data_IF_360937022906
#
_entry.id   IF_360937022906
#
_cell.length_a   1.000
_cell.length_b   1.000
_cell.length_c   1.000
_cell.angle_alpha   90.00
_cell.angle_beta   90.00
_cell.angle_gamma   90.00
#
_symmetry.space_group_name_H-M   'P 1'
#
loop_
_entity.id
_entity.type
_entity.pdbx_description
1 polymer ?
#
# COMPACT_ATOMS: atom_id res chain seq x y z
N UNK A 1 -0.63 5.77 20.42
CA UNK A 1 0.45 5.93 19.71
C UNK A 1 2.09 5.31 20.57
N UNK A 2 2.25 5.99 21.81
CA UNK A 2 3.04 5.34 22.67
C UNK A 2 3.12 3.48 22.22
N UNK A 3 2.19 2.96 22.79
CA UNK A 3 2.39 1.61 22.65
C UNK A 3 2.47 0.74 21.18
N UNK A 4 1.79 1.83 20.16
CA UNK A 4 2.31 1.38 19.01
C UNK A 4 3.71 1.48 18.30
N UNK A 5 4.35 2.55 19.07
CA UNK A 5 5.92 3.33 18.57
C UNK A 5 6.50 1.85 19.65
N UNK A 6 6.12 2.29 20.74
CA UNK A 6 7.03 0.59 21.42
C UNK A 6 7.16 -0.74 21.02
N UNK A 7 6.03 -1.35 20.59
CA UNK A 7 5.63 -2.67 19.76
C UNK A 7 6.53 -2.29 18.25
N UNK A 8 6.53 -1.67 17.62
CA UNK A 8 7.06 -1.15 16.88
C UNK A 8 8.65 -1.35 16.73
N UNK A 9 9.18 -0.54 17.91
CA UNK A 9 10.66 0.10 17.96
C UNK A 9 11.05 -1.71 18.45
N UNK A 10 10.12 -2.32 19.73
CA UNK A 10 10.77 -3.72 19.90
C UNK A 10 10.97 -4.72 18.72
N UNK A 11 9.94 -4.77 18.00
CA UNK A 11 9.79 -5.89 16.59
C UNK A 11 11.06 -5.89 15.91
N UNK A 12 11.17 -4.20 15.40
CA UNK A 12 12.45 -3.71 14.81
C UNK A 12 13.83 -4.05 15.50
N UNK A 13 14.20 -4.65 16.69
CA UNK A 13 15.35 -4.77 17.21
C UNK A 13 15.31 -6.22 17.63
N UNK A 14 14.00 -7.14 17.09
CA UNK A 14 14.12 -8.90 17.34
C UNK A 14 14.89 -9.22 15.91
N UNK A 15 15.48 -10.19 16.40
CA UNK A 15 15.96 -11.19 15.39
C UNK A 15 15.04 -11.96 14.55
N UNK A 16 14.29 -12.13 15.40
CA UNK A 16 13.38 -13.54 15.02
C UNK A 16 11.77 -12.52 13.96
N UNK A 17 11.72 -11.56 14.32
CA UNK A 17 10.87 -10.66 13.68
C UNK A 17 11.95 -10.73 12.05
N UNK A 18 12.93 -10.43 11.94
CA UNK A 18 13.75 -10.26 10.69
C UNK A 18 13.66 -11.84 9.94
N UNK A 19 13.52 -12.65 11.00
CA UNK A 19 13.81 -14.00 10.08
C UNK A 19 12.34 -14.40 9.90
N UNK A 20 10.87 -13.82 10.62
CA UNK A 20 9.71 -13.99 9.70
C UNK A 20 9.90 -12.87 8.65
N UNK A 21 10.21 -12.00 8.46
CA UNK A 21 10.26 -10.49 7.50
C UNK A 21 10.94 -11.81 6.47
N UNK A 22 12.40 -11.87 6.53
CA UNK A 22 12.89 -13.01 5.32
C UNK A 22 12.09 -14.12 4.89
N UNK A 23 11.94 -15.15 5.89
CA UNK A 23 10.62 -16.45 5.58
C UNK A 23 9.39 -16.11 4.31
N UNK A 24 8.74 -14.95 5.12
CA UNK A 24 7.56 -14.54 4.68
C UNK A 24 7.89 -13.94 2.58
N UNK A 25 9.38 -12.96 2.76
CA UNK A 25 9.50 -12.87 1.35
C UNK A 25 9.97 -13.90 0.57
N UNK A 26 10.53 -14.88 1.59
CA UNK A 26 11.08 -15.96 0.69
C UNK A 26 10.40 -16.79 0.01
N UNK A 27 8.95 -17.09 0.71
CA UNK A 27 7.65 -17.57 0.72
C UNK A 27 7.22 -17.33 -0.76
N UNK A 28 7.04 -15.36 -0.53
CA UNK A 28 6.26 -15.00 -1.82
C UNK A 28 7.54 -15.12 -3.18
N UNK A 29 8.60 -14.86 -2.42
CA UNK A 29 9.51 -14.87 -3.97
C UNK A 29 9.19 -16.08 -4.79
N UNK A 30 9.05 -17.53 -3.94
CA UNK A 30 9.00 -19.10 -4.39
C UNK A 30 8.15 -18.64 -5.25
N UNK A 31 6.93 -18.45 -4.93
CA UNK A 31 5.24 -18.65 -4.84
C UNK A 31 5.61 -17.85 -6.53
N UNK A 32 5.56 -16.54 -6.65
CA UNK A 32 5.91 -15.78 -7.86
C UNK A 32 6.80 -16.60 -9.13
N UNK A 33 7.95 -16.64 -8.44
CA UNK A 33 8.84 -17.78 -9.69
C UNK A 33 7.71 -18.77 -10.36
N UNK A 34 7.52 -19.34 -9.35
CA UNK A 34 6.79 -20.47 -9.71
C UNK A 34 5.23 -20.07 -10.88
N UNK A 35 4.17 -18.97 -10.87
CA UNK A 35 3.73 -17.90 -11.40
C UNK A 35 4.93 -17.58 -13.14
N UNK A 36 5.80 -16.99 -12.78
CA UNK A 36 7.02 -16.76 -14.01
C UNK A 36 7.18 -17.98 -15.14
N UNK A 37 7.20 -19.03 -14.56
CA UNK A 37 7.92 -19.91 -14.62
C UNK A 37 6.26 -21.07 -15.78
N UNK A 38 5.14 -20.83 -15.17
CA UNK A 38 3.81 -20.92 -15.86
C UNK A 38 3.45 -19.69 -16.63
N UNK A 39 4.07 -18.72 -17.20
CA UNK A 39 3.64 -17.82 -17.86
C UNK A 39 2.72 -17.24 -17.84
N UNK A 40 2.53 -17.31 -16.27
CA UNK A 40 1.20 -16.80 -16.01
C UNK A 40 0.95 -15.16 -16.10
N UNK A 41 -0.36 -14.44 -16.29
CA UNK A 41 -0.46 -13.38 -16.48
C UNK A 41 -0.65 -12.39 -14.89
N UNK A 42 -0.48 -10.94 -14.98
CA UNK A 42 -0.48 -10.61 -14.18
C UNK A 42 -1.82 -10.57 -12.96
N UNK A 43 -2.74 -11.40 -12.87
CA UNK A 43 -3.96 -11.60 -12.52
C UNK A 43 -3.67 -12.53 -11.67
N UNK A 44 -3.25 -13.76 -11.99
CA UNK A 44 -2.44 -14.64 -11.32
C UNK A 44 -1.47 -14.21 -10.53
N UNK A 45 -0.32 -13.53 -11.05
CA UNK A 45 0.72 -13.30 -10.24
C UNK A 45 -0.07 -12.54 -8.56
N UNK A 46 -0.95 -11.32 -8.86
CA UNK A 46 -1.43 -11.18 -7.86
C UNK A 46 -2.21 -12.29 -6.78
N UNK A 47 -2.98 -13.01 -7.55
CA UNK A 47 -3.83 -14.15 -6.93
C UNK A 47 -2.90 -14.59 -6.24
N UNK A 48 -1.48 -15.44 -6.64
CA UNK A 48 -0.73 -16.31 -5.86
C UNK A 48 0.07 -15.19 -4.71
N UNK A 49 0.55 -14.08 -5.06
CA UNK A 49 1.04 -13.14 -4.58
C UNK A 49 -0.07 -13.13 -2.70
N UNK A 50 -1.24 -13.01 -2.99
CA UNK A 50 -2.60 -13.19 -1.79
C UNK A 50 -2.52 -13.93 -1.22
N UNK A 51 -2.23 -15.35 -2.07
CA UNK A 51 -2.19 -16.74 -0.78
C UNK A 51 -1.14 -17.15 -0.53
N UNK A 52 0.11 -16.09 -1.05
CA UNK A 52 1.13 -16.89 0.39
C UNK A 52 1.52 -15.83 1.30
N UNK A 53 0.75 -14.75 1.18
CA UNK A 53 0.78 -13.73 2.25
C UNK A 53 -0.55 -14.37 3.15
N UNK A 54 -1.60 -14.69 2.95
CA UNK A 54 -2.88 -15.22 3.35
C UNK A 54 -2.52 -15.83 5.15
N UNK A 55 -3.09 -15.04 6.07
CA UNK A 55 -3.00 -15.87 7.36
C UNK A 55 -1.59 -15.95 7.88
N UNK A 56 -0.82 -14.93 7.27
CA UNK A 56 0.50 -14.82 8.26
C UNK A 56 0.55 -14.10 9.35
N UNK A 57 1.29 -14.65 10.27
CA UNK A 57 1.28 -13.89 11.64
C UNK A 57 2.48 -13.62 12.42
N UNK A 58 2.79 -12.48 12.99
CA UNK A 58 3.64 -12.62 13.74
C UNK A 58 3.48 -11.52 15.30
N UNK A 59 3.31 -12.59 16.63
CA UNK A 59 2.79 -11.79 17.50
C UNK A 59 1.47 -11.10 17.43
N UNK A 60 1.61 -9.73 17.44
CA UNK A 60 -0.04 -9.16 17.39
C UNK A 60 0.07 -9.08 16.13
N UNK A 61 1.11 -8.85 15.06
CA UNK A 61 1.05 -8.38 13.99
C UNK A 61 -0.14 -9.74 12.81
N UNK A 62 -1.05 -9.41 11.90
CA UNK A 62 -1.19 -10.32 11.21
C UNK A 62 -1.79 -10.12 9.68
N UNK A 63 -1.38 -10.87 9.09
CA UNK A 63 -1.65 -10.27 7.79
C UNK A 63 -2.76 -11.10 6.90
N UNK A 64 -3.49 -10.55 6.35
CA UNK A 64 -5.06 -10.86 5.30
C UNK A 64 -4.79 -10.59 4.04
N UNK A 65 -5.19 -10.92 3.59
CA UNK A 65 -5.22 -11.20 1.85
C UNK A 65 -6.84 -11.63 1.24
N UNK A 66 -7.18 -10.61 0.78
CA UNK A 66 -8.49 -11.02 -0.34
C UNK A 66 -8.46 -10.48 -1.29
N UNK A 67 -8.89 -11.43 -2.24
CA UNK A 67 -9.44 -10.90 -3.69
C UNK A 67 -11.06 -11.06 -3.84
N UNK A 68 -11.23 -9.54 -4.14
CA UNK A 68 -12.38 -9.43 -4.40
C UNK A 68 -12.69 -10.15 -6.01
N UNK A 69 -13.29 -11.27 -5.89
CA UNK A 69 -13.82 -11.59 -7.12
C UNK A 69 -15.00 -10.34 -7.72
N UNK A 70 -14.91 -10.25 -8.95
CA UNK A 70 -16.09 -9.84 -9.50
C UNK A 70 -15.82 -8.38 -11.31
N UNK A 71 -16.95 -7.95 -11.30
CA UNK A 71 -16.64 -7.12 -12.62
C UNK A 71 -15.71 -6.47 -12.29
N UNK A 72 -14.85 -6.11 -12.70
CA UNK A 72 -13.56 -4.88 -12.68
C UNK A 72 -14.20 -3.64 -12.12
N UNK A 73 -13.05 -3.43 -11.39
CA UNK A 73 -12.79 -2.29 -10.43
C UNK A 73 -12.75 -0.85 -11.13
N UNK A 74 -13.71 -0.38 -12.29
CA UNK A 74 -13.45 -0.02 -13.10
C UNK A 74 -13.76 1.91 -12.49
N UNK A 75 -13.58 2.73 -12.54
CA UNK A 75 -13.60 4.32 -12.43
C UNK A 75 -13.73 5.22 -13.84
N UNK A 76 -14.40 6.13 -13.87
CA UNK A 76 -14.26 7.17 -14.95
C UNK A 76 -14.26 8.27 -14.25
N UNK A 77 -12.73 9.03 -14.83
CA UNK A 77 -12.47 10.31 -15.15
C UNK A 77 -11.81 11.13 -16.14
N UNK A 78 -12.13 12.40 -16.03
CA UNK A 78 -11.40 13.19 -17.02
C UNK A 78 -10.39 13.24 -17.32
N UNK A 79 -8.96 13.33 -18.63
CA UNK A 79 -7.89 13.56 -18.59
C UNK A 79 -8.15 14.35 -20.09
N UNK A 80 -7.42 15.69 -20.34
CA UNK A 80 -7.48 16.38 -20.77
C UNK A 80 -8.84 16.46 -21.37
N UNK A 81 -9.86 17.05 -20.94
CA UNK A 81 -11.62 17.14 -20.81
C UNK A 81 -12.07 15.86 -22.17
N UNK A 82 -11.15 14.51 -21.47
CA UNK A 82 -11.77 13.33 -22.17
C UNK A 82 -12.54 12.69 -20.73
N UNK A 83 -13.25 11.91 -21.32
CA UNK A 83 -13.50 10.64 -19.94
C UNK A 83 -13.15 9.29 -20.32
N UNK A 84 -12.32 9.18 -19.45
CA UNK A 84 -11.72 7.85 -19.20
C UNK A 84 -12.32 7.19 -18.59
N UNK A 85 -12.24 5.62 -18.53
CA UNK A 85 -12.60 4.83 -17.89
C UNK A 85 -11.23 3.83 -17.78
N UNK A 86 -10.96 3.79 -16.34
CA UNK A 86 -9.50 2.50 -16.12
C UNK A 86 -9.77 1.86 -14.75
N UNK A 87 -9.45 0.79 -14.47
CA UNK A 87 -9.49 0.41 -13.36
C UNK A 87 -8.35 1.30 -12.67
N UNK A 88 -9.07 1.50 -10.74
CA UNK A 88 -8.37 2.02 -9.91
C UNK A 88 -7.38 1.56 -9.62
N UNK A 89 -7.35 0.25 -9.15
CA UNK A 89 -5.85 -0.35 -8.93
C UNK A 89 -5.61 -2.01 -9.24
N UNK A 90 -4.86 -2.72 -9.01
CA UNK A 90 -4.88 -3.94 -9.04
C UNK A 90 -4.66 -4.42 -7.54
N UNK A 91 -4.68 -3.98 -6.90
CA UNK A 91 -4.24 -4.17 -5.68
C UNK A 91 -4.27 -3.12 -4.69
N UNK A 92 -4.70 -2.66 -3.37
CA UNK A 92 -4.72 -2.21 -2.41
C UNK A 92 -4.24 -2.95 -1.36
N UNK A 93 -3.15 -1.61 -0.75
CA UNK A 93 -2.56 -2.24 0.34
C UNK A 93 -3.33 -1.41 1.58
N UNK A 94 -3.81 -2.12 3.01
CA UNK A 94 -4.19 -1.35 4.23
C UNK A 94 -3.13 -2.01 4.88
N UNK A 95 -2.84 -0.65 6.38
CA UNK A 95 -2.14 -0.74 7.16
C UNK A 95 -2.76 -0.61 8.87
N UNK A 96 -3.21 -1.34 9.55
CA UNK A 96 -4.05 -0.59 9.99
C UNK A 96 -3.32 -1.25 12.05
N UNK A 97 -3.33 -0.22 12.66
CA UNK A 97 -3.59 -0.32 13.97
C UNK A 97 -4.63 -0.25 14.71
N UNK A 98 -4.69 -1.30 15.43
CA UNK A 98 -5.80 -0.65 16.63
C UNK A 98 -5.54 -1.27 18.08
N UNK A 99 -6.42 -0.64 19.07
CA UNK A 99 -6.22 -0.46 20.30
C UNK A 99 -7.60 -0.20 21.02
N UNK A 100 -8.20 -0.76 22.09
CA UNK A 100 -10.05 -0.47 22.46
C UNK A 100 -10.32 -0.32 21.34
N UNK A 101 -10.76 -1.88 20.56
CA UNK A 101 -10.98 -1.54 19.45
C UNK A 101 -11.64 -0.60 18.25
N UNK A 102 -10.34 0.39 18.96
CA UNK A 102 -10.48 1.87 17.32
C UNK A 102 -9.09 1.36 16.76
N UNK A 103 -9.79 1.98 15.60
CA UNK A 103 -8.44 2.19 14.80
C UNK A 103 -7.61 3.38 15.69
N UNK A 104 -6.20 3.19 15.27
CA UNK A 104 -5.54 4.37 15.98
C UNK A 104 -4.38 4.80 14.96
N UNK A 105 -4.52 3.89 13.98
CA UNK A 105 -3.33 4.58 12.81
C UNK A 105 -3.97 3.65 11.49
N UNK A 106 -3.82 4.14 10.72
CA UNK A 106 -4.33 3.77 9.32
C UNK A 106 -3.17 4.04 8.18
N UNK A 107 -3.18 3.03 7.00
CA UNK A 107 -2.18 3.50 6.20
C UNK A 107 -2.57 2.95 4.64
N UNK A 108 -2.74 3.75 3.48
CA UNK A 108 -3.27 2.89 2.59
C UNK A 108 -2.36 2.99 1.23
N UNK A 109 -2.66 2.55 0.17
CA UNK A 109 -1.70 2.42 -0.95
C UNK A 109 -2.71 1.93 -2.37
N UNK A 110 -2.86 2.44 -3.21
CA UNK A 110 -3.30 2.01 -4.27
C UNK A 110 -2.01 1.05 -5.16
N UNK A 111 -1.89 0.33 -6.10
CA UNK A 111 -1.04 -0.18 -6.33
C UNK A 111 -1.62 -0.85 -8.06
N UNK A 112 -0.50 -0.41 -9.19
CA UNK A 112 -1.34 -1.03 -10.33
C UNK A 112 -0.05 -1.71 -10.83
N UNK A 113 -0.57 -3.12 -11.43
CA UNK A 113 0.52 -4.40 -11.13
C UNK A 113 1.00 -4.03 -12.32
N UNK A 114 2.47 -4.50 -13.21
CA UNK A 114 2.74 -4.75 -14.22
C UNK A 114 3.96 -5.87 -14.39
N UNK A 115 3.56 -6.68 -15.32
CA UNK A 115 4.55 -7.58 -15.68
C UNK A 115 5.45 -7.32 -17.16
N UNK A 116 7.10 -7.46 -16.53
CA UNK A 116 7.85 -7.15 -17.55
C UNK A 116 7.53 -7.32 -18.81
N UNK A 117 7.94 -6.79 -20.07
CA UNK A 117 7.48 -7.28 -21.36
C UNK A 117 8.56 -8.30 -22.01
N UNK A 118 8.36 -8.27 -23.15
CA UNK A 118 9.93 -9.22 -23.97
C UNK A 118 10.65 -8.66 -23.93
N UNK A 119 11.01 -7.62 -23.58
CA UNK A 119 12.56 -7.19 -22.68
C UNK A 119 12.61 -7.08 -21.66
N UNK A 120 13.26 -7.42 -20.95
CA UNK A 120 13.80 -7.43 -19.34
C UNK A 120 13.96 -6.76 -18.71
N UNK A 121 13.59 -6.15 -17.67
CA UNK A 121 13.54 -5.45 -16.77
C UNK A 121 13.22 -4.00 -17.52
N UNK A 122 11.92 -4.22 -18.46
CA UNK A 122 11.18 -3.23 -19.13
C UNK A 122 10.00 -3.44 -18.63
N UNK A 123 8.84 -2.31 -18.49
CA UNK A 123 7.48 -2.36 -18.17
C UNK A 123 6.91 -1.39 -19.06
N UNK A 124 5.96 -1.83 -20.01
CA UNK A 124 5.07 -0.44 -20.36
C UNK A 124 3.51 -0.21 -19.42
N UNK A 125 3.96 1.11 -19.37
CA UNK A 125 3.17 1.99 -18.53
C UNK A 125 1.81 2.48 -19.45
N UNK A 126 0.89 2.42 -19.15
CA UNK A 126 -1.01 3.11 -19.67
C UNK A 126 -0.54 4.45 -19.13
N UNK A 127 -0.73 5.21 -19.97
CA UNK A 127 -0.91 6.71 -19.51
C UNK A 127 -1.81 7.46 -19.26
N UNK A 128 -3.20 7.08 -19.37
CA UNK A 128 -3.97 7.09 -18.29
C UNK A 128 -4.13 6.43 -17.31
N UNK A 129 -3.57 5.21 -16.94
CA UNK A 129 -3.67 4.69 -15.63
C UNK A 129 -2.45 5.45 -14.96
N UNK A 130 -1.34 5.98 -15.22
CA UNK A 130 -0.58 6.74 -14.45
C UNK A 130 -1.14 8.00 -14.18
N UNK A 131 -1.87 8.71 -15.02
CA UNK A 131 -2.35 9.80 -14.85
C UNK A 131 -3.28 9.70 -13.45
N UNK A 132 -4.19 8.85 -13.77
CA UNK A 132 -4.64 8.44 -12.38
C UNK A 132 -4.31 8.05 -11.25
N UNK A 133 -3.33 7.24 -11.09
CA UNK A 133 -2.41 7.06 -9.61
C UNK A 133 -1.93 8.50 -9.54
N UNK A 134 -0.78 8.61 -10.38
CA UNK A 134 -0.10 9.99 -9.86
C UNK A 134 -1.71 11.15 -9.44
N UNK A 135 -2.02 11.52 -10.40
CA UNK A 135 -3.19 12.81 -9.88
C UNK A 135 -4.33 12.59 -8.99
N UNK A 136 -4.72 11.32 -9.16
CA UNK A 136 -6.14 11.21 -8.61
C UNK A 136 -6.97 12.18 -8.67
N UNK A 137 -7.63 12.29 -10.01
CA UNK A 137 -8.65 13.23 -9.89
C UNK A 137 -9.62 12.65 -9.70
N UNK A 138 -10.60 13.69 -9.50
CA UNK A 138 -12.40 13.22 -9.34
C UNK A 138 -12.48 12.30 -10.39
N UNK A 139 -13.38 11.27 -9.38
CA UNK A 139 -13.32 10.14 -10.29
C UNK A 139 -15.33 9.44 -9.90
N UNK A 140 -15.55 8.81 -10.55
CA UNK A 140 -17.18 8.07 -10.19
C UNK A 140 -16.73 6.60 -10.42
N UNK A 141 -17.30 5.61 -9.88
CA UNK A 141 -17.49 4.29 -10.20
C UNK A 141 -18.30 3.99 -11.89
N UNK A 142 -17.62 3.13 -12.37
CA UNK A 142 -18.28 3.06 -13.47
C UNK A 142 -18.53 1.72 -13.56
N UNK A 143 -17.87 -0.03 -12.51
CA UNK A 143 -18.32 -0.79 -13.12
C UNK A 143 -17.97 -1.73 -11.46
N UNK A 144 -18.51 -3.13 -10.85
CA UNK A 144 -17.93 -3.52 -10.35
C UNK A 144 -18.89 -3.56 -8.87
N UNK A 145 -17.76 -3.26 -7.72
CA UNK A 145 -18.23 -2.80 -6.37
C UNK A 145 -18.12 -1.03 -6.58
N UNK A 146 -17.60 -0.56 -6.87
CA UNK A 146 -17.28 0.79 -7.14
C UNK A 146 -18.43 1.65 -8.19
N UNK A 147 -19.14 0.85 -9.16
CA UNK A 147 -20.29 1.75 -9.50
C UNK A 147 -21.34 1.11 -8.09
N UNK A 148 -21.71 0.31 -7.59
CA UNK A 148 -22.89 0.60 -6.59
C UNK A 148 -22.04 1.71 -4.88
N UNK A 149 -20.98 1.83 -4.99
CA UNK A 149 -20.54 2.15 -3.59
C UNK A 149 -20.13 3.88 -3.78
N UNK A 150 -19.99 3.99 -5.48
CA UNK A 150 -19.04 5.73 -5.22
C UNK A 150 -19.69 5.87 -6.98
N UNK A 151 -21.59 6.03 -6.91
CA UNK A 151 -22.13 6.52 -7.69
C UNK A 151 -21.64 8.32 -7.81
N UNK A 152 -21.28 8.71 -6.46
CA UNK A 152 -21.20 9.98 -6.50
C UNK A 152 -19.93 10.71 -6.90
N UNK A 153 -19.60 11.33 -7.42
CA UNK A 153 -18.07 11.90 -7.19
C UNK A 153 -17.04 11.63 -5.76
N UNK A 154 -16.14 10.95 -6.47
CA UNK A 154 -15.06 10.58 -5.09
C UNK A 154 -13.74 11.57 -5.29
N UNK A 155 -13.42 12.13 -4.35
CA UNK A 155 -12.05 13.07 -4.26
C UNK A 155 -11.58 12.89 -3.53
N UNK A 156 -10.13 12.31 -3.66
CA UNK A 156 -9.15 12.07 -2.48
C UNK A 156 -7.91 13.41 -2.22
N UNK A 157 -8.77 14.50 -1.52
CA UNK A 157 -8.31 16.18 -1.71
C UNK A 157 -6.91 15.53 -0.27
N UNK A 158 -5.52 16.63 -0.60
CA UNK A 158 -4.60 16.33 -0.11
C UNK A 158 -3.58 15.03 -0.13
N UNK A 159 -3.94 14.01 -0.88
CA UNK A 159 -3.26 12.97 -1.01
C UNK A 159 -1.58 13.27 -1.26
N UNK A 160 -0.94 12.96 -0.82
CA UNK A 160 0.38 12.63 -1.04
C UNK A 160 0.82 11.71 -2.40
N UNK A 161 2.28 11.82 -2.64
CA UNK A 161 2.82 10.71 -3.84
C UNK A 161 3.06 9.79 -3.39
N UNK A 162 2.88 8.93 -2.05
CA UNK A 162 2.77 7.69 -1.49
C UNK A 162 1.26 6.67 -1.93
N UNK A 163 0.32 7.72 -2.51
CA UNK A 163 -1.20 6.77 -2.37
C UNK A 163 -0.77 5.84 -3.59
N UNK A 164 -0.93 6.38 -4.74
CA UNK A 164 -0.64 5.49 -6.19
C UNK A 164 1.45 4.99 -6.40
N UNK A 165 1.01 3.53 -6.59
CA UNK A 165 1.93 3.30 -7.03
C UNK A 165 1.97 2.25 -8.01
N UNK A 166 3.60 2.05 -8.33
CA UNK A 166 3.30 0.28 -9.17
C UNK A 166 3.83 -0.57 -8.62
N UNK A 167 3.39 -1.85 -8.99
CA UNK A 167 4.00 -3.17 -8.22
C UNK A 167 4.86 -3.36 -9.56
N UNK A 168 6.14 -3.66 -9.88
CA UNK A 168 6.69 -4.21 -11.16
C UNK A 168 7.36 -5.22 -11.29
N UNK A 169 6.65 -6.39 -11.80
CA UNK A 169 7.02 -7.66 -11.58
C UNK A 169 8.06 -7.94 -12.67
N UNK A 170 8.97 -8.73 -12.04
CA UNK A 170 9.85 -9.19 -12.82
C UNK A 170 10.59 -10.72 -12.87
N UNK A 171 11.23 -11.43 -13.55
CA UNK A 171 11.62 -12.72 -13.90
C UNK A 171 12.88 -12.55 -12.89
N UNK A 172 12.98 -14.12 -11.79
CA UNK A 172 12.06 -14.99 -11.86
C UNK A 172 11.24 -14.87 -10.93
N UNK A 173 11.39 -13.75 -10.08
CA UNK A 173 9.75 -13.45 -9.19
C UNK A 173 9.89 -12.77 -8.01
N UNK A 174 10.45 -11.59 -8.61
CA UNK A 174 10.86 -10.14 -8.36
C UNK A 174 9.46 -9.40 -8.34
N UNK A 175 9.62 -8.77 -7.66
CA UNK A 175 8.40 -7.81 -7.26
C UNK A 175 9.18 -6.11 -6.45
N UNK A 176 9.60 -4.73 -7.63
CA UNK A 176 9.76 -3.35 -7.60
C UNK A 176 8.71 -3.13 -7.15
N UNK A 177 8.41 -2.45 -6.13
CA UNK A 177 7.21 -1.22 -5.64
C UNK A 177 8.09 0.20 -6.01
N UNK A 178 7.11 1.14 -6.69
CA UNK A 178 7.41 2.39 -7.14
C UNK A 178 6.49 3.81 -7.13
N UNK A 179 6.28 4.26 -6.46
CA UNK A 179 5.39 5.20 -6.67
C UNK A 179 5.01 5.73 -8.05
N UNK A 180 3.80 6.10 -7.91
CA UNK A 180 3.06 6.66 -9.89
C UNK A 180 4.23 7.76 -9.84
N UNK A 181 4.31 9.04 -8.69
CA UNK A 181 5.24 10.18 -8.95
C UNK A 181 6.56 9.89 -9.92
N UNK A 182 7.22 9.11 -9.12
CA UNK A 182 8.55 8.53 -9.75
C UNK A 182 8.24 7.56 -10.97
N UNK A 183 7.45 7.01 -11.84
CA UNK A 183 7.00 6.64 -12.80
C UNK A 183 7.18 7.40 -13.80
N UNK A 184 5.86 8.31 -13.45
CA UNK A 184 5.48 9.51 -14.60
C UNK A 184 7.34 10.00 -14.77
N UNK A 185 8.09 10.52 -13.61
CA UNK A 185 9.43 11.49 -14.21
C UNK A 185 10.35 10.50 -14.93
N UNK A 186 10.47 8.92 -14.44
CA UNK A 186 11.40 8.54 -15.32
C UNK A 186 11.24 7.94 -16.73
N UNK A 187 9.61 7.48 -16.66
CA UNK A 187 9.11 6.57 -17.96
C UNK A 187 9.59 7.69 -19.02
N UNK A 188 10.06 6.88 -20.35
CA UNK A 188 9.96 7.35 -21.58
C UNK A 188 9.06 6.69 -22.46
N UNK A 189 8.44 7.79 -23.13
CA UNK A 189 7.55 7.03 -24.70
C UNK A 189 6.62 6.04 -24.18
N UNK A 190 5.94 5.93 -22.63
CA UNK A 190 5.34 4.71 -22.06
C UNK A 190 5.27 3.59 -22.13
N UNK A 191 7.24 3.93 -21.36
CA UNK A 191 7.95 2.69 -21.36
C UNK A 191 9.12 3.09 -19.74
N UNK A 192 9.61 1.87 -18.67
CA UNK A 192 10.18 2.51 -17.76
C UNK A 192 11.09 1.41 -17.40
N UNK A 193 12.56 1.38 -17.16
CA UNK A 193 13.25 0.56 -16.84
C UNK A 193 14.05 0.03 -15.70
N UNK A 194 14.08 -0.63 -15.30
CA UNK A 194 14.83 -0.95 -13.77
C UNK A 194 16.03 -0.05 -13.37
N UNK A 195 16.84 -0.15 -14.58
CA UNK A 195 18.75 1.32 -14.53
C UNK A 195 17.85 2.63 -14.00
N UNK A 196 16.86 2.76 -14.53
CA UNK A 196 15.99 4.16 -14.66
C UNK A 196 15.49 3.96 -12.97
N UNK A 197 14.30 3.06 -12.73
CA UNK A 197 14.48 2.94 -11.10
C UNK A 197 15.63 3.23 -10.02
N UNK A 198 16.43 2.51 -10.54
CA UNK A 198 17.55 2.34 -9.39
C UNK A 198 18.50 3.52 -9.45
N UNK A 199 18.36 4.09 -10.56
CA UNK A 199 19.45 5.21 -10.76
C UNK A 199 19.07 6.17 -10.08
N UNK A 200 17.67 6.73 -9.77
CA UNK A 200 16.72 7.84 -9.00
C UNK A 200 16.68 7.31 -8.00
N UNK A 201 16.48 6.57 -7.44
CA UNK A 201 17.13 6.55 -6.06
C UNK A 201 17.91 6.47 -4.95
N UNK A 202 18.87 6.25 -5.96
CA UNK A 202 20.55 6.80 -4.97
C UNK A 202 20.96 7.95 -5.06
N UNK A 203 20.25 8.97 -5.88
CA UNK A 203 20.09 10.37 -5.66
C UNK A 203 19.10 10.61 -4.33
N UNK A 204 18.35 9.91 -4.49
CA UNK A 204 16.37 10.80 -3.53
C UNK A 204 17.31 10.49 -2.22
N UNK A 205 17.68 9.44 -1.94
CA UNK A 205 18.24 8.58 -0.61
C UNK A 205 18.90 9.22 0.31
N UNK A 206 19.88 10.51 -0.49
CA UNK A 206 20.28 11.44 0.23
C UNK A 206 20.06 12.50 0.40
N UNK A 207 18.90 13.22 -0.46
CA UNK A 207 17.90 14.37 -0.13
C UNK A 207 16.83 14.73 0.91
N UNK A 208 16.37 13.39 0.64
CA UNK A 208 15.14 13.13 1.54
C UNK A 208 14.43 12.78 3.42
N UNK A 209 16.18 12.62 3.92
CA UNK A 209 16.17 12.85 5.07
C UNK A 209 16.14 14.54 5.86
N UNK A 210 16.05 15.59 4.93
CA UNK A 210 16.01 16.52 4.93
C UNK A 210 14.95 17.16 5.05
N UNK A 211 13.81 16.78 4.25
CA UNK A 211 12.76 17.49 3.65
C UNK A 211 11.30 16.98 4.22
N UNK A 212 11.20 16.09 5.52
CA UNK A 212 9.99 15.81 6.18
C UNK A 212 9.82 17.47 6.96
N UNK A 213 10.15 17.93 7.00
CA UNK A 213 10.08 19.24 8.17
C UNK A 213 8.49 20.32 7.73
N UNK A 214 8.24 20.13 6.53
CA UNK A 214 7.07 20.84 6.13
C UNK A 214 5.51 20.44 6.47
N UNK A 215 5.54 19.49 7.11
CA UNK A 215 3.89 19.21 7.26
C UNK A 215 3.56 19.65 9.10
N UNK A 216 2.47 20.51 9.21
CA UNK A 216 1.97 20.76 10.15
C UNK A 216 1.61 19.78 11.42
N UNK A 217 0.90 18.90 10.63
CA UNK A 217 0.82 17.54 11.45
C UNK A 217 1.95 16.74 12.11
N UNK A 218 2.87 17.06 11.71
CA UNK A 218 4.10 16.27 11.98
C UNK A 218 4.64 16.79 13.40
N UNK A 219 4.50 18.30 13.57
CA UNK A 219 5.19 19.35 14.14
C UNK A 219 4.26 18.82 15.37
N UNK A 220 3.00 18.39 15.96
CA UNK A 220 2.55 18.07 16.44
C UNK A 220 2.44 16.93 17.42
N UNK A 221 2.99 15.83 16.09
CA UNK A 221 3.41 14.38 16.81
C UNK A 221 4.61 14.26 17.67
N UNK A 222 5.23 15.14 16.80
CA UNK A 222 7.12 15.48 17.22
C UNK A 222 6.94 15.91 18.49
N UNK A 223 6.22 16.90 18.45
CA UNK A 223 6.10 17.86 19.74
C UNK A 223 5.46 17.20 21.00
N UNK A 224 4.82 16.16 20.56
CA UNK A 224 4.10 15.41 21.71
C UNK A 224 5.17 14.03 22.30
N UNK A 225 5.81 13.57 21.42
CA UNK A 225 6.90 12.59 21.23
C UNK A 225 7.97 13.00 22.29
N UNK A 226 8.50 14.13 22.01
CA UNK A 226 9.34 15.22 22.51
C UNK A 226 8.99 15.73 23.78
N UNK A 227 7.92 16.02 24.00
CA UNK A 227 7.32 16.31 25.50
C UNK A 227 7.72 14.86 26.20
N UNK A 228 7.63 13.78 25.52
CA UNK A 228 7.87 12.54 26.52
C UNK A 228 9.31 11.50 26.52
N UNK A 229 10.29 12.21 25.67
CA UNK A 229 11.65 11.52 25.34
C UNK A 229 12.61 12.60 25.18
N UNK A 230 12.89 13.09 26.04
CA UNK A 230 13.80 14.75 25.99
C UNK A 230 14.83 13.99 26.44
N UNK A 231 15.64 12.75 26.21
CA UNK A 231 16.85 12.24 26.88
C UNK A 231 17.59 11.53 25.47
N UNK A 232 16.92 10.96 24.11
CA UNK A 232 17.79 10.52 23.13
C UNK A 232 17.48 11.41 22.16
N UNK A 233 18.66 11.83 21.85
CA UNK A 233 18.69 11.87 20.23
C UNK A 233 18.27 11.80 19.40
N UNK A 234 18.20 12.40 18.19
CA UNK A 234 17.32 12.13 16.91
C UNK A 234 17.65 10.70 16.08
N UNK A 235 16.65 9.43 16.73
CA UNK A 235 17.03 8.17 15.87
C UNK A 235 15.69 8.64 14.90
N UNK A 236 14.74 9.44 15.19
CA UNK A 236 13.56 9.59 14.05
C UNK A 236 13.65 9.29 12.46
N UNK A 237 14.54 9.92 11.94
CA UNK A 237 14.86 9.50 10.46
C UNK A 237 14.18 7.71 10.29
N UNK A 238 14.86 7.17 11.11
CA UNK A 238 14.76 5.41 11.01
C UNK A 238 13.04 5.29 11.93
N UNK A 239 12.20 5.46 12.13
CA UNK A 239 10.97 5.23 13.12
C UNK A 239 10.11 4.62 11.37
N UNK A 240 10.43 2.82 11.54
CA UNK A 240 10.08 2.83 9.89
C UNK A 240 8.46 3.00 9.73
N UNK A 241 7.66 2.89 10.33
CA UNK A 241 6.00 3.32 10.73
C UNK A 241 5.53 4.72 10.22
N UNK A 242 6.82 5.84 10.58
CA UNK A 242 6.34 7.36 10.30
C UNK A 242 7.31 7.35 8.30
N UNK A 243 7.94 6.55 8.24
CA UNK A 243 8.38 6.34 7.31
C UNK A 243 7.72 6.34 5.66
N UNK A 244 7.64 7.30 4.75
CA UNK A 244 7.27 6.52 3.21
C UNK A 244 8.31 6.21 2.16
N UNK A 245 7.98 4.76 2.58
CA UNK A 245 9.04 4.25 0.96
C UNK A 245 8.55 4.49 -0.30
N UNK A 246 9.57 5.52 -0.92
CA UNK A 246 8.59 5.74 -2.11
C UNK A 246 9.07 4.67 -3.47
N UNK A 247 10.25 3.66 -3.10
CA UNK A 247 10.56 2.57 -4.14
C UNK A 247 11.19 1.12 -2.58
N UNK A 248 10.93 0.00 -3.34
CA UNK A 248 11.26 -1.09 -2.35
C UNK A 248 11.64 -2.07 -4.11
N UNK A 249 12.66 -2.38 -3.95
CA UNK A 249 14.00 -2.57 -5.09
C UNK A 249 13.49 -4.10 -4.98
N UNK A 250 13.18 -4.94 -4.41
CA UNK A 250 12.69 -6.11 -4.45
C UNK A 250 11.92 -7.01 -3.42
N UNK A 251 11.38 -8.15 -3.11
CA UNK A 251 10.28 -8.73 -2.37
C UNK A 251 10.34 -8.12 -0.99
N UNK A 252 12.04 -8.58 -0.26
CA UNK A 252 12.22 -8.71 0.56
C UNK A 252 12.16 -6.94 1.43
N UNK A 253 12.50 -6.07 0.42
CA UNK A 253 12.26 -4.83 0.88
C UNK A 253 11.04 -4.33 1.06
N UNK A 254 9.72 -5.27 -0.07
CA UNK A 254 8.27 -4.72 0.09
C UNK A 254 8.12 -5.60 1.43
N UNK A 255 8.01 -6.56 1.68
CA UNK A 255 7.54 -6.98 2.64
C UNK A 255 8.20 -6.34 3.81
N UNK A 256 9.40 -6.38 4.25
CA UNK A 256 9.77 -5.43 5.26
C UNK A 256 9.27 -3.90 5.66
N UNK A 257 9.38 -3.17 4.67
CA UNK A 257 8.57 -1.75 4.52
C UNK A 257 6.97 -2.00 4.92
N UNK A 258 6.24 -3.01 4.37
CA UNK A 258 4.88 -3.19 4.48
C UNK A 258 4.63 -3.91 5.86
N UNK A 259 5.17 -4.89 6.48
CA UNK A 259 5.12 -5.05 8.11
C UNK A 259 5.73 -4.23 8.85
N UNK A 260 6.47 -3.17 8.85
CA UNK A 260 6.44 -2.34 9.27
C UNK A 260 5.90 -0.90 8.81
N UNK A 261 4.52 -0.67 8.11
CA UNK A 261 3.41 0.48 7.86
C UNK A 261 4.53 1.33 7.24
N UNK A 262 5.58 1.46 6.11
CA UNK A 262 6.20 2.35 5.51
C UNK A 262 5.82 2.44 4.06
N UNK A 263 4.78 1.41 3.68
CA UNK A 263 3.89 1.86 2.68
C UNK A 263 2.70 2.64 2.41
N UNK A 264 1.98 3.55 1.79
CA UNK A 264 0.82 3.89 1.70
C UNK A 264 1.34 6.04 2.13
N UNK A 265 -0.12 6.26 1.97
CA UNK A 265 -0.19 7.72 3.26
C UNK A 265 -1.21 7.15 3.87
N UNK A 266 -1.22 8.09 5.01
CA UNK A 266 -1.61 8.38 6.30
C UNK A 266 -2.91 8.65 6.42
N UNK A 267 -3.64 7.27 6.71
CA UNK A 267 -5.52 8.08 6.61
C UNK A 267 -5.96 8.31 7.81
N UNK A 268 -5.17 8.35 8.63
CA UNK A 268 -5.73 8.25 10.22
C UNK A 268 -4.09 8.16 11.66
N UNK A 269 -4.46 9.04 12.33
CA UNK A 269 -3.23 8.88 13.53
C UNK A 269 -3.89 9.32 15.01
N UNK A 270 -4.01 9.04 15.58
CA UNK A 270 -4.31 9.15 17.09
C UNK A 270 -5.85 9.17 17.11
N UNK A 271 -6.69 8.72 16.32
CA UNK A 271 -8.00 8.73 16.44
C UNK A 271 -8.64 9.87 15.88
N UNK A 272 -7.38 11.29 15.27
CA UNK A 272 -7.77 12.14 14.29
C UNK A 272 -7.52 11.45 12.70
N UNK A 273 -8.91 11.22 11.41
CA UNK A 273 -9.20 11.07 10.53
C UNK A 273 -7.86 12.34 9.70
N UNK A 274 -7.17 11.93 9.14
CA UNK A 274 -6.52 13.02 8.39
C UNK A 274 -7.03 13.29 6.82
N UNK A 275 -7.44 12.07 6.02
CA UNK A 275 -8.14 12.22 5.01
C UNK A 275 -9.27 11.37 5.06
N UNK A 276 -10.49 12.43 5.31
CA UNK A 276 -11.83 11.64 5.37
C UNK A 276 -11.96 10.92 4.18
N UNK A 277 -12.05 11.19 2.28
CA UNK A 277 -12.24 11.15 1.64
C UNK A 277 -11.74 8.95 1.45
N UNK A 278 -10.49 9.41 1.53
CA UNK A 278 -9.92 8.19 2.03
C UNK A 278 -10.51 7.26 2.92
N UNK A 279 -10.24 7.75 3.74
CA UNK A 279 -10.71 7.00 5.11
C UNK A 279 -12.25 6.09 5.10
N UNK A 280 -13.51 6.75 4.59
CA UNK A 280 -14.77 6.31 4.21
C UNK A 280 -14.53 5.43 2.97
N UNK A 281 -13.27 5.55 1.91
CA UNK A 281 -13.27 4.34 0.78
C UNK A 281 -12.91 3.46 1.25
N UNK A 282 -11.62 3.42 2.09
CA UNK A 282 -11.35 2.39 2.48
C UNK A 282 -12.08 1.06 3.88
N UNK A 283 -13.13 2.07 4.03
CA UNK A 283 -15.02 1.33 4.85
C UNK A 283 -15.66 0.73 3.96
N UNK A 284 -15.55 1.28 3.18
CA UNK A 284 -16.37 0.53 1.93
C UNK A 284 -15.51 -0.61 1.10
N UNK A 285 -14.24 -0.78 0.86
CA UNK A 285 -13.46 -1.94 0.92
C UNK A 285 -13.57 -2.88 1.36
N UNK A 286 -13.10 -2.34 2.81
CA UNK A 286 -13.02 -3.53 3.81
C UNK A 286 -14.26 -3.85 4.09
N UNK A 287 -15.52 -3.72 4.01
CA UNK A 287 -17.03 -4.38 4.27
C UNK A 287 -17.25 -5.18 2.99
N UNK A 288 -16.81 -4.80 2.10
CA UNK A 288 -16.43 -5.83 0.53
C UNK A 288 -16.08 -6.56 0.73
N UNK A 289 -15.03 -6.48 1.39
CA UNK A 289 -14.05 -7.43 1.46
C UNK A 289 -14.32 -8.29 2.59
N UNK A 290 -15.16 -8.77 3.18
CA UNK A 290 -15.53 -9.54 4.53
C UNK A 290 -14.63 -9.19 5.71
N UNK A 291 -13.61 -7.96 5.18
CA UNK A 291 -12.80 -7.95 6.67
C UNK A 291 -13.23 -6.53 7.76
N UNK A 292 -14.94 -6.32 8.06
CA UNK A 292 -14.89 -5.64 8.89
C UNK A 292 -14.48 -5.71 9.86
N UNK A 293 -14.23 -6.64 10.41
CA UNK A 293 -14.01 -7.30 11.81
C UNK A 293 -12.71 -6.37 11.93
N UNK A 294 -11.81 -6.10 11.27
CA UNK A 294 -10.70 -5.33 11.27
C UNK A 294 -11.12 -3.77 12.03
N UNK A 295 -12.09 -3.57 11.68
CA UNK A 295 -12.55 -2.12 11.46
C UNK A 295 -13.21 -1.66 13.02
N UNK A 296 -14.20 -2.46 13.37
CA UNK A 296 -14.94 -2.52 14.48
C UNK A 296 -16.85 -1.95 13.45
N UNK A 297 -16.78 -2.37 12.50
CA UNK A 297 -17.76 -2.24 12.05
C UNK A 297 -18.85 -3.06 12.43
N UNK A 298 -19.98 -2.78 12.33
CA UNK A 298 -20.97 -3.85 12.62
C UNK A 298 -21.48 -4.24 11.60
N UNK A 299 -20.57 -5.63 11.60
CA UNK A 299 -20.92 -6.12 10.09
C UNK A 299 -22.39 -6.60 9.85
N UNK A 300 -23.02 -5.82 9.02
CA UNK A 300 -24.43 -6.60 7.96
C UNK A 300 -23.21 -7.35 7.04
N UNK A 301 -23.43 -8.94 7.18
CA UNK A 301 -22.57 -9.95 6.13
C UNK A 301 -23.67 -10.09 5.30
N UNK A 302 -23.27 -8.92 3.82
CA UNK A 302 -23.92 -8.69 2.79
C UNK A 302 -22.51 -9.92 2.02
N UNK A 303 -22.60 -11.01 1.81
CA UNK A 303 -22.14 -12.01 0.61
C UNK A 303 -22.28 -11.29 -0.33
N UNK A 304 -21.60 -10.83 -1.16
CA UNK A 304 -21.81 -10.39 -2.79
C UNK A 304 -20.83 -11.05 -2.69
N UNK A 305 -21.58 -12.07 -4.36
CA UNK A 305 -20.61 -12.73 -4.96
C UNK A 305 -20.07 -11.75 -6.04
N UNK A 306 -18.87 -11.24 -5.93
CA UNK A 306 -18.58 -10.50 -7.31
C UNK A 306 -17.10 -10.77 -8.17
N UNK A 307 -17.22 -10.85 -9.20
CA UNK A 307 -16.23 -11.48 -10.43
C UNK A 307 -15.61 -9.99 -10.36
N UNK A 308 -14.50 -9.62 -9.70
CA UNK A 308 -13.30 -8.48 -9.52
C UNK A 308 -12.08 -8.94 -9.34
N UNK A 309 -11.38 -8.26 -10.17
CA UNK A 309 -10.08 -8.97 -10.00
C UNK A 309 -9.13 -8.12 -8.69
N UNK A 310 -9.43 -6.94 -7.90
CA UNK A 310 -8.84 -6.39 -6.97
C UNK A 310 -8.60 -6.99 -5.84
N UNK A 311 -7.53 -7.06 -5.45
CA UNK A 311 -6.67 -7.47 -4.21
C UNK A 311 -6.83 -6.57 -2.85
N UNK A 312 -7.12 -7.19 -1.43
CA UNK A 312 -6.68 -5.99 -0.94
C UNK A 312 -5.68 -6.82 0.08
N UNK A 313 -4.63 -6.45 0.45
CA UNK A 313 -3.87 -7.05 1.15
C UNK A 313 -4.08 -6.06 2.94
N UNK A 314 -4.29 -6.36 3.83
CA UNK A 314 -4.01 -5.71 5.25
C UNK A 314 -3.27 -6.47 6.18
N UNK A 315 -1.76 -5.39 6.83
CA UNK A 315 -1.27 -5.96 7.61
C UNK A 315 -2.42 -5.26 9.55
N UNK A 316 -2.87 -6.02 9.77
CA UNK A 316 -3.24 -5.59 10.99
C UNK A 316 -2.37 -5.96 12.31
N UNK A 317 -2.31 -4.69 13.34
CA UNK A 317 -1.61 -4.42 14.50
C UNK A 317 -2.78 -4.61 15.67
N UNK A 318 -3.22 -5.47 16.78
CA UNK A 318 -4.04 -5.68 17.52
C UNK A 318 -3.24 -5.34 18.98
N UNK A 319 -2.94 -3.98 19.48
CA UNK A 319 -2.57 -3.52 20.74
C UNK A 319 -3.33 -4.19 21.53
N UNK A 320 -4.26 -4.74 21.95
CA UNK A 320 -4.73 -5.20 23.13
C UNK A 320 -4.64 -6.63 23.39
N UNK A 321 -4.19 -7.79 22.49
CA UNK A 321 -3.29 -8.68 22.24
C UNK A 321 -2.51 -8.94 22.86
N UNK A 322 -2.20 -9.85 23.96
CA UNK A 322 -0.83 -10.29 25.10
C UNK A 322 -0.38 -10.88 23.85
N UNK A 323 1.27 -10.87 24.16
CA UNK A 323 2.28 -11.45 22.92
C UNK A 323 2.45 -12.96 23.63
#
# INVERSE_FOLDING_TARGET
MNRLLETFSDYYNRQDFNLFQNALAQKVYETLGASYSNSDGEVKIVTDLCKAIESETYGRLKFHAKKIHGSRSFVEFDNQDKPITKELADMVIISVATKDRKIIYEKTAFIQNKKEDTEKNIWKIDQDQLYLLHNFPTFKGKKGIFRKNFNDEVVFRNHSETLGNYGLFQSPGEMILVNALTVFRLQQSGKISFSDVRKHSHIRNNVFSFLFIDYPFWDEMLYRYFKHFPKYGFPFLNLPFLGNNMVSFNIYEFIRNWSLFNIGEVVSVCDKVTNYDLWNFNRILLRNAGLSEFINLKAERQEYEFDNNLAILVAHINLDEEE
#
